data_IF_602503093940
#
_entry.id   IF_602503093940
#
_cell.length_a   1.000
_cell.length_b   1.000
_cell.length_c   1.000
_cell.angle_alpha   90.00
_cell.angle_beta   90.00
_cell.angle_gamma   90.00
#
_symmetry.space_group_name_H-M   'P 1'
#
loop_
_entity.id
_entity.type
_entity.pdbx_description
1 polymer ?
#
# COMPACT_ATOMS: atom_id res chain seq x y z
N UNK A 1 -24.92 -43.85 5.67
CA UNK A 1 -24.57 -43.03 5.14
C UNK A 1 -25.92 -42.59 4.42
N UNK A 2 -25.97 -40.92 4.81
CA UNK A 2 -27.26 -40.22 4.49
C UNK A 2 -26.56 -38.94 3.95
N UNK A 3 -26.07 -38.82 3.11
CA UNK A 3 -25.62 -37.11 2.98
C UNK A 3 -26.41 -36.11 2.96
N UNK A 4 -26.60 -35.23 3.32
CA UNK A 4 -27.49 -34.14 3.16
C UNK A 4 -27.05 -33.72 1.87
N UNK A 5 -27.83 -33.08 1.36
CA UNK A 5 -27.50 -32.59 0.11
C UNK A 5 -27.06 -31.29 0.45
N UNK A 6 -25.40 -30.67 -0.34
CA UNK A 6 -25.37 -29.53 -0.28
C UNK A 6 -25.97 -28.39 -0.23
N UNK A 7 -26.50 -28.60 -1.42
CA UNK A 7 -27.78 -27.49 -1.88
C UNK A 7 -28.94 -27.04 -0.47
N UNK A 8 -29.03 -27.72 0.80
CA UNK A 8 -29.62 -27.95 1.62
C UNK A 8 -29.37 -26.64 2.61
N UNK A 9 -27.70 -26.91 3.00
CA UNK A 9 -27.25 -26.39 3.42
C UNK A 9 -27.09 -25.02 3.29
N UNK A 10 -26.97 -24.30 1.98
CA UNK A 10 -26.22 -23.15 1.27
C UNK A 10 -27.44 -22.72 1.40
N UNK A 11 -28.66 -22.70 1.12
CA UNK A 11 -30.26 -21.76 1.02
C UNK A 11 -30.68 -21.51 2.58
N UNK A 12 -29.91 -23.08 3.60
CA UNK A 12 -30.42 -22.08 4.72
C UNK A 12 -29.76 -21.10 5.51
N UNK A 13 -28.32 -21.19 4.49
CA UNK A 13 -27.35 -19.95 5.04
C UNK A 13 -28.04 -19.19 4.62
N UNK A 14 -28.48 -19.02 2.86
CA UNK A 14 -28.74 -17.52 2.44
C UNK A 14 -30.12 -16.68 2.85
N UNK A 15 -31.14 -17.65 3.35
CA UNK A 15 -32.09 -17.28 4.34
C UNK A 15 -31.86 -16.89 5.50
N UNK A 16 -30.90 -17.11 6.09
CA UNK A 16 -30.73 -16.58 7.79
C UNK A 16 -29.82 -15.27 7.39
N UNK A 17 -29.14 -15.48 6.76
CA UNK A 17 -28.58 -13.65 6.17
C UNK A 17 -29.61 -12.92 6.07
N UNK A 18 -30.55 -13.70 5.11
CA UNK A 18 -31.83 -12.81 4.62
C UNK A 18 -32.84 -11.89 5.48
N UNK A 19 -33.47 -12.98 6.62
CA UNK A 19 -33.89 -12.74 7.64
C UNK A 19 -33.47 -12.14 8.76
N UNK A 20 -32.59 -11.54 8.39
CA UNK A 20 -31.88 -10.39 9.69
C UNK A 20 -31.59 -11.17 11.13
N UNK A 21 -31.26 -12.64 11.41
CA UNK A 21 -31.50 -13.67 11.84
C UNK A 21 -29.65 -13.63 12.42
N UNK A 22 -29.09 -13.45 11.35
CA UNK A 22 -27.19 -12.86 11.77
C UNK A 22 -26.97 -11.63 11.94
N UNK A 23 -27.15 -11.50 13.43
CA UNK A 23 -25.41 -10.30 13.31
C UNK A 23 -24.63 -10.55 13.15
N UNK A 24 -23.69 -10.27 12.17
CA UNK A 24 -22.78 -10.44 12.16
C UNK A 24 -22.07 -8.97 12.97
N UNK A 25 -21.62 -9.83 14.37
CA UNK A 25 -20.77 -9.08 15.33
C UNK A 25 -19.88 -9.16 14.40
N UNK A 26 -19.75 -7.88 14.10
CA UNK A 26 -18.28 -6.95 14.42
C UNK A 26 -17.54 -7.51 15.28
N UNK A 27 -16.60 -8.54 15.13
CA UNK A 27 -16.07 -9.02 16.35
C UNK A 27 -15.87 -7.99 17.23
N UNK A 28 -16.31 -8.31 18.56
CA UNK A 28 -15.83 -7.37 19.30
C UNK A 28 -14.72 -7.79 19.73
N UNK A 29 -13.74 -7.29 18.82
CA UNK A 29 -11.94 -7.23 18.86
C UNK A 29 -11.48 -7.34 20.61
N UNK A 30 -12.22 -7.39 21.52
CA UNK A 30 -11.64 -7.32 23.16
C UNK A 30 -10.67 -8.30 23.03
N UNK A 31 -9.38 -8.08 23.42
CA UNK A 31 -8.47 -9.16 23.96
C UNK A 31 -7.54 -9.76 23.36
N UNK A 32 -7.50 -9.64 21.66
CA UNK A 32 -5.96 -10.28 21.43
C UNK A 32 -4.97 -9.86 20.90
N UNK A 33 -4.79 -9.07 21.68
CA UNK A 33 -3.07 -7.79 22.07
C UNK A 33 -2.32 -8.84 21.91
N UNK A 34 -2.06 -9.76 22.05
CA UNK A 34 -1.38 -10.01 21.95
C UNK A 34 -0.59 -11.16 20.95
N UNK A 35 -1.35 -11.71 19.91
CA UNK A 35 -1.35 -11.98 18.94
C UNK A 35 -1.46 -11.50 17.59
N UNK A 36 -1.28 -10.49 16.75
CA UNK A 36 -1.99 -10.06 15.67
C UNK A 36 -2.14 -10.96 14.55
N UNK A 37 -1.47 -12.35 14.77
CA UNK A 37 -1.72 -13.55 13.76
C UNK A 37 -3.28 -14.48 13.73
N UNK A 38 -3.79 -14.07 15.45
CA UNK A 38 -4.61 -14.90 15.35
C UNK A 38 -6.02 -14.09 15.60
N UNK A 39 -7.25 -14.47 14.62
CA UNK A 39 -8.14 -13.80 14.59
C UNK A 39 -9.42 -14.84 14.81
N UNK A 40 -10.27 -14.47 15.71
CA UNK A 40 -11.13 -15.27 16.37
C UNK A 40 -10.78 -16.51 16.36
N UNK A 41 -9.58 -17.26 17.01
CA UNK A 41 -9.49 -18.86 17.02
C UNK A 41 -8.17 -19.15 15.96
N UNK A 42 -8.67 -18.43 14.68
CA UNK A 42 -7.73 -18.70 13.45
C UNK A 42 -6.75 -18.32 13.54
N UNK A 43 -5.21 -18.95 13.43
CA UNK A 43 -4.25 -18.18 12.47
C UNK A 43 -4.37 -17.91 11.52
N UNK A 44 -3.69 -16.49 11.06
CA UNK A 44 -3.42 -15.86 9.64
C UNK A 44 -2.30 -15.76 9.55
N UNK A 45 -2.02 -15.76 8.34
CA UNK A 45 -0.85 -15.80 7.97
C UNK A 45 -0.10 -14.25 7.76
N UNK A 46 -1.61 -13.57 7.78
CA UNK A 46 -1.17 -11.87 7.12
C UNK A 46 -1.86 -10.91 8.80
N UNK A 47 -1.24 -10.53 9.98
CA UNK A 47 -1.45 -9.89 10.87
C UNK A 47 -2.45 -9.08 10.32
N UNK A 48 -3.72 -8.75 11.33
CA UNK A 48 -4.19 -7.87 11.38
C UNK A 48 -4.41 -7.07 12.88
N UNK A 49 -4.29 -5.61 12.26
CA UNK A 49 -4.06 -4.71 13.43
C UNK A 49 -5.38 -3.96 13.09
N UNK A 50 -5.62 -3.00 14.45
CA UNK A 50 -6.56 -2.32 14.57
C UNK A 50 -5.89 -0.58 14.78
N UNK A 51 -6.60 0.46 14.10
CA UNK A 51 -6.85 1.77 14.24
C UNK A 51 -7.92 2.15 14.32
N UNK A 52 -8.35 2.93 15.45
CA UNK A 52 -9.53 3.80 16.12
C UNK A 52 -9.92 4.94 14.78
N UNK A 53 -8.97 4.75 14.05
CA UNK A 53 -9.25 5.94 12.75
C UNK A 53 -9.86 5.19 11.73
N UNK A 54 -8.48 4.19 11.32
CA UNK A 54 -8.95 3.47 10.05
C UNK A 54 -9.56 2.41 9.72
N UNK A 55 -10.03 1.77 11.58
CA UNK A 55 -10.75 0.59 11.56
C UNK A 55 -9.56 -0.66 11.28
N UNK A 56 -9.92 -1.97 11.22
CA UNK A 56 -8.98 -2.99 11.23
C UNK A 56 -8.39 -3.05 9.99
N UNK A 57 -7.34 -4.04 9.50
CA UNK A 57 -6.88 -3.90 8.30
C UNK A 57 -5.27 -5.54 8.43
N UNK A 58 -5.56 -6.21 7.55
CA UNK A 58 -4.27 -6.89 7.10
C UNK A 58 -3.58 -6.35 6.76
N UNK A 59 -2.03 -6.71 6.97
CA UNK A 59 -1.03 -6.49 6.66
C UNK A 59 -0.16 -7.35 5.73
N UNK A 60 0.50 -7.46 4.51
CA UNK A 60 1.58 -8.19 4.19
C UNK A 60 3.39 -7.77 4.83
N UNK A 61 3.53 -9.35 5.99
CA UNK A 61 4.39 -9.55 7.03
C UNK A 61 5.77 -9.11 6.24
N UNK A 62 6.18 -9.64 4.79
CA UNK A 62 7.24 -8.95 4.08
C UNK A 62 7.58 -7.79 4.14
N UNK A 63 6.64 -7.03 3.73
CA UNK A 63 6.20 -5.57 3.49
C UNK A 63 6.76 -4.89 4.89
N UNK A 64 6.14 -5.25 6.06
CA UNK A 64 6.47 -4.65 7.41
C UNK A 64 8.10 -4.82 7.77
N UNK A 65 8.40 -6.15 7.43
CA UNK A 65 9.34 -6.26 7.26
C UNK A 65 10.40 -5.90 6.94
N UNK A 66 10.59 -5.45 5.65
CA UNK A 66 11.30 -4.50 4.87
C UNK A 66 11.18 -2.90 5.10
N UNK A 67 10.34 -2.83 5.30
CA UNK A 67 10.21 -1.26 6.09
C UNK A 67 10.72 -0.98 7.03
N UNK A 68 10.86 -1.88 7.91
CA UNK A 68 12.32 -2.24 8.81
C UNK A 68 13.96 -2.20 8.48
N UNK A 69 13.83 -2.26 7.09
CA UNK A 69 15.16 -2.54 6.46
C UNK A 69 16.14 -0.85 6.68
N UNK A 70 17.19 -1.38 7.08
CA UNK A 70 18.15 -0.08 6.75
C UNK A 70 18.74 -0.09 5.36
N UNK A 71 19.21 1.22 5.14
CA UNK A 71 19.84 1.44 3.63
C UNK A 71 20.74 0.53 2.85
N UNK A 72 21.50 -0.05 4.15
CA UNK A 72 22.25 -1.16 3.15
C UNK A 72 21.50 -2.46 2.60
N UNK A 73 20.56 -2.69 3.53
CA UNK A 73 19.59 -3.56 2.41
C UNK A 73 19.22 -3.38 1.04
N UNK A 74 19.31 -2.27 1.14
CA UNK A 74 18.77 -1.48 -0.80
C UNK A 74 19.80 -1.66 -0.84
N UNK A 75 20.93 -1.03 -0.81
CA UNK A 75 22.45 -1.32 -1.64
C UNK A 75 22.72 -2.59 -1.83
N UNK A 76 22.54 -3.76 -0.76
CA UNK A 76 23.20 -4.88 -1.09
C UNK A 76 21.85 -6.24 -1.81
N UNK A 77 20.54 -5.17 -2.00
CA UNK A 77 19.29 -6.14 -2.45
C UNK A 77 20.23 -6.80 -3.76
N UNK A 78 19.37 -8.09 -4.08
CA UNK A 78 20.11 -8.80 -5.37
C UNK A 78 19.57 -8.12 -6.31
N UNK A 79 18.49 -7.57 -6.28
CA UNK A 79 17.91 -7.01 -7.64
C UNK A 79 17.95 -5.89 -8.01
N UNK A 80 19.26 -4.71 -6.99
CA UNK A 80 19.35 -3.23 -7.11
C UNK A 80 20.17 -3.35 -8.75
N UNK A 81 21.37 -4.31 -8.83
CA UNK A 81 21.60 -4.04 -10.29
C UNK A 81 20.72 -3.87 -12.10
N UNK A 82 19.84 -4.56 -11.28
CA UNK A 82 18.61 -5.03 -12.33
C UNK A 82 17.78 -3.50 -12.24
N UNK A 83 17.57 -2.73 -11.55
CA UNK A 83 16.64 -1.78 -11.21
C UNK A 83 17.49 -0.60 -11.99
N UNK A 84 19.10 -0.72 -11.86
CA UNK A 84 19.78 0.25 -11.98
C UNK A 84 19.84 0.29 -13.58
N UNK A 85 19.95 -1.18 -14.06
CA UNK A 85 19.83 -1.12 -15.65
C UNK A 85 18.80 -0.58 -16.42
N UNK A 86 17.84 -1.03 -15.87
CA UNK A 86 16.28 -0.31 -16.20
C UNK A 86 16.58 1.25 -16.05
N UNK A 87 16.77 1.43 -15.52
CA UNK A 87 16.77 3.17 -15.54
C UNK A 87 17.50 3.70 -16.38
N UNK A 88 19.02 2.91 -16.75
CA UNK A 88 20.14 3.05 -17.96
C UNK A 88 19.18 2.92 -19.07
N UNK A 89 18.84 1.83 -19.41
CA UNK A 89 18.20 1.24 -20.69
C UNK A 89 16.31 2.11 -20.61
N UNK A 90 15.85 2.74 -20.23
CA UNK A 90 14.80 4.25 -19.73
C UNK A 90 15.63 5.39 -20.17
N UNK A 91 16.43 5.76 -20.02
CA UNK A 91 17.15 7.17 -20.31
C UNK A 91 18.02 6.74 -21.69
N UNK A 92 18.19 5.95 -22.69
CA UNK A 92 18.83 5.49 -23.81
C UNK A 92 17.59 5.94 -24.28
N UNK A 93 16.61 5.01 -24.55
CA UNK A 93 15.01 5.14 -25.09
C UNK A 93 14.66 6.70 -25.08
N UNK A 94 14.67 6.98 -23.96
CA UNK A 94 14.15 8.33 -23.74
C UNK A 94 14.82 9.84 -24.92
N UNK A 95 16.23 9.06 -24.71
CA UNK A 95 17.07 10.12 -25.60
C UNK A 95 16.97 9.53 -27.26
N UNK A 96 16.69 8.48 -27.60
CA UNK A 96 16.30 7.74 -28.87
C UNK A 96 15.43 8.36 -29.34
N UNK A 97 14.36 8.07 -28.75
CA UNK A 97 12.91 8.38 -29.20
C UNK A 97 12.29 10.31 -28.94
N UNK A 98 13.33 10.38 -28.05
CA UNK A 98 13.29 12.11 -27.80
C UNK A 98 11.58 12.20 -27.28
N UNK A 99 11.70 11.21 -25.77
CA UNK A 99 10.49 11.22 -24.95
C UNK A 99 11.17 11.65 -23.90
N UNK A 100 9.76 12.34 -22.38
CA UNK A 100 10.43 12.65 -21.00
C UNK A 100 10.08 11.60 -20.45
N UNK A 101 10.82 11.33 -19.49
CA UNK A 101 10.40 10.19 -18.38
C UNK A 101 10.06 11.11 -16.96
N UNK A 102 9.02 10.38 -16.78
CA UNK A 102 8.34 11.03 -15.42
C UNK A 102 8.24 9.97 -14.40
N UNK A 103 8.74 9.91 -13.33
CA UNK A 103 9.05 8.65 -12.53
C UNK A 103 8.29 8.83 -10.95
N UNK A 104 6.70 8.12 -11.19
CA UNK A 104 5.91 8.39 -9.86
C UNK A 104 6.53 7.15 -9.15
N UNK A 105 6.73 7.92 -7.52
CA UNK A 105 6.65 6.59 -6.45
C UNK A 105 5.76 6.49 -6.05
N UNK A 106 5.13 5.21 -5.75
CA UNK A 106 3.29 5.52 -4.28
C UNK A 106 4.78 4.84 -3.44
N UNK A 107 4.32 5.53 -2.29
CA UNK A 107 4.71 4.73 -0.76
C UNK A 107 4.28 3.35 -0.87
N UNK A 108 3.92 1.98 -0.20
CA UNK A 108 3.59 0.93 0.16
C UNK A 108 2.20 1.41 1.56
N UNK A 109 1.43 0.47 1.53
CA UNK A 109 0.47 0.55 2.85
C UNK A 109 0.79 0.86 4.58
N UNK A 110 2.09 -0.04 4.27
CA UNK A 110 2.66 0.18 5.15
C UNK A 110 3.68 1.12 5.95
N UNK A 111 4.17 1.80 4.75
CA UNK A 111 4.79 2.78 4.76
C UNK A 111 3.33 3.86 5.26
N UNK A 112 2.43 4.04 4.79
CA UNK A 112 1.36 5.49 4.75
C UNK A 112 0.83 5.05 6.22
N UNK A 113 0.28 3.75 6.42
CA UNK A 113 -0.78 3.85 7.36
C UNK A 113 -0.31 2.81 8.43
N UNK A 114 0.77 2.15 8.35
CA UNK A 114 1.55 1.31 9.38
C UNK A 114 1.22 2.09 11.18
N UNK A 115 1.92 3.31 11.11
CA UNK A 115 2.24 4.30 12.00
C UNK A 115 1.06 4.34 13.09
N UNK A 116 -0.23 4.37 12.08
CA UNK A 116 -1.42 4.55 12.32
C UNK A 116 -2.59 3.70 13.41
N UNK A 117 -1.53 2.68 13.39
CA UNK A 117 -2.19 1.10 13.64
C UNK A 117 -1.70 0.78 15.01
N UNK A 118 -2.35 0.61 16.47
CA UNK A 118 -2.26 -0.37 17.45
C UNK A 118 -1.08 -0.80 17.64
N UNK A 119 -0.28 -1.19 18.50
CA UNK A 119 1.00 -2.24 18.66
C UNK A 119 1.44 -2.28 17.07
N UNK A 120 1.62 -1.55 15.92
CA UNK A 120 1.97 -1.78 14.51
C UNK A 120 3.44 -2.05 14.74
N UNK A 121 4.52 -2.68 14.82
CA UNK A 121 5.73 -2.75 14.46
C UNK A 121 6.72 -1.41 13.70
N UNK A 122 7.45 -0.92 14.57
CA UNK A 122 8.31 -0.34 14.46
C UNK A 122 8.98 -0.27 13.23
N UNK A 123 8.63 0.91 11.94
CA UNK A 123 9.73 0.74 10.85
C UNK A 123 10.49 1.92 10.63
N UNK A 124 11.42 1.62 9.57
CA UNK A 124 12.00 2.71 9.67
C UNK A 124 11.80 3.97 9.45
N UNK A 125 12.48 5.07 10.05
CA UNK A 125 11.90 6.00 9.71
C UNK A 125 11.75 6.64 8.27
N UNK A 126 13.30 6.37 7.73
CA UNK A 126 13.79 6.48 6.68
C UNK A 126 13.15 6.03 5.44
N UNK A 127 12.50 6.21 4.55
CA UNK A 127 11.45 5.80 3.09
C UNK A 127 13.21 5.66 1.97
N UNK A 128 13.99 3.98 2.75
CA UNK A 128 14.99 4.31 1.88
C UNK A 128 15.34 3.63 0.62
N UNK A 129 14.37 2.60 0.20
CA UNK A 129 14.38 2.46 -1.28
C UNK A 129 13.12 3.20 -1.79
N UNK A 130 12.16 4.84 -1.65
CA UNK A 130 11.96 5.70 -2.01
C UNK A 130 12.82 6.48 -2.40
N UNK A 131 13.80 6.33 -1.42
CA UNK A 131 15.21 7.88 -1.66
C UNK A 131 15.96 7.49 -2.67
N UNK A 132 16.29 5.74 -2.61
CA UNK A 132 16.97 5.26 -3.73
C UNK A 132 16.77 5.55 -5.33
N UNK A 133 15.56 5.19 -5.44
CA UNK A 133 14.86 5.07 -6.77
C UNK A 133 14.47 6.63 -6.49
N UNK A 134 13.94 8.24 -6.17
CA UNK A 134 14.25 9.00 -6.16
C UNK A 134 15.79 9.71 -6.63
N UNK A 135 16.89 8.90 -5.91
CA UNK A 135 18.46 9.64 -6.57
C UNK A 135 18.75 9.14 -7.70
N UNK A 136 17.99 7.96 -8.44
CA UNK A 136 18.43 7.09 -9.17
C UNK A 136 17.71 7.78 -10.59
N UNK A 137 16.80 8.33 -10.54
CA UNK A 137 15.91 9.25 -11.32
C UNK A 137 16.29 10.62 -11.45
N UNK A 138 17.01 10.80 -10.46
CA UNK A 138 17.77 12.13 -10.90
C UNK A 138 19.05 12.03 -11.28
N UNK A 139 19.74 11.46 -10.87
CA UNK A 139 20.58 11.06 -11.48
C UNK A 139 20.83 10.60 -13.38
N UNK A 140 19.64 10.27 -13.83
CA UNK A 140 19.71 9.97 -15.25
C UNK A 140 18.66 11.09 -15.80
N UNK A 141 18.27 12.49 -15.04
CA UNK A 141 18.09 13.44 -15.65
C UNK A 141 16.12 13.55 -15.25
N UNK A 142 15.51 12.46 -15.10
CA UNK A 142 14.35 12.01 -15.09
C UNK A 142 13.58 13.45 -14.03
N UNK A 143 12.41 13.45 -14.40
CA UNK A 143 11.38 14.25 -13.34
C UNK A 143 10.83 13.19 -11.92
N UNK A 144 11.04 13.43 -10.96
CA UNK A 144 10.57 12.28 -9.86
C UNK A 144 9.29 13.25 -9.38
N UNK A 145 8.27 11.77 -8.79
CA UNK A 145 7.34 12.67 -7.97
C UNK A 145 7.23 11.54 -6.74
N UNK A 146 7.98 11.88 -5.63
CA UNK A 146 7.25 10.88 -4.41
C UNK A 146 5.75 11.08 -4.01
N UNK A 147 4.94 10.14 -3.76
CA UNK A 147 3.65 10.27 -3.39
C UNK A 147 3.61 10.15 -1.75
N UNK A 148 4.28 9.92 -1.56
CA UNK A 148 4.35 9.70 0.18
C UNK A 148 4.02 10.83 0.95
N UNK A 149 5.00 12.03 0.77
CA UNK A 149 4.56 13.17 1.47
C UNK A 149 2.65 14.02 1.15
N UNK A 150 2.32 13.45 -0.25
CA UNK A 150 1.19 14.24 -0.21
C UNK A 150 -0.08 13.22 -0.04
N UNK A 151 0.75 12.19 0.18
CA UNK A 151 -0.49 11.00 0.31
C UNK A 151 -1.20 11.06 2.28
N UNK A 152 0.12 11.50 2.91
CA UNK A 152 0.08 11.05 4.23
C UNK A 152 -1.10 11.92 5.33
N UNK A 153 -1.35 13.32 4.50
CA UNK A 153 -2.62 14.36 4.69
C UNK A 153 -3.93 13.65 4.70
N UNK A 154 -4.17 12.74 3.53
CA UNK A 154 -5.09 11.90 3.17
C UNK A 154 -5.34 10.32 4.16
N UNK A 155 -3.74 9.71 4.38
CA UNK A 155 -4.22 8.49 4.87
C UNK A 155 -4.30 8.31 6.26
N UNK A 156 -3.96 9.43 6.99
CA UNK A 156 -4.19 9.69 8.18
C UNK A 156 -5.96 9.99 8.90
N UNK A 157 -6.10 10.30 7.48
CA UNK A 157 -8.10 10.33 7.66
C UNK A 157 -9.03 9.50 7.28
N UNK A 158 -8.17 8.09 6.30
CA UNK A 158 -9.27 7.51 5.91
C UNK A 158 -8.05 6.77 5.07
N UNK A 159 -8.55 5.39 4.54
CA UNK A 159 -7.68 4.17 3.79
C UNK A 159 -7.88 4.50 2.29
N UNK A 160 -6.76 4.82 2.01
CA UNK A 160 -6.11 4.72 0.35
C UNK A 160 -6.16 3.40 -0.32
N UNK A 161 -6.01 2.19 0.33
CA UNK A 161 -5.64 0.66 0.33
C UNK A 161 -6.91 -0.21 0.74
N UNK A 162 -7.08 -1.06 0.40
CA UNK A 162 -8.17 -2.26 0.23
C UNK A 162 -7.73 -3.17 2.23
N UNK A 163 -8.32 -3.55 2.56
CA UNK A 163 -8.42 -3.61 4.12
C UNK A 163 -7.51 -4.99 4.21
N UNK A 164 -7.62 -5.90 2.95
CA UNK A 164 -7.19 -7.52 3.06
C UNK A 164 -6.18 -7.38 1.95
N UNK A 165 -5.53 -6.17 1.29
CA UNK A 165 -4.73 -6.02 0.02
C UNK A 165 -3.83 -5.08 -0.21
N UNK A 166 -2.77 -5.56 -0.50
CA UNK A 166 -1.66 -3.96 -1.15
C UNK A 166 -1.80 -2.95 -1.94
N UNK A 167 -2.62 -3.19 -2.84
CA UNK A 167 -3.51 -2.22 -3.90
C UNK A 167 -4.43 -1.08 -3.05
N UNK A 168 -4.04 0.29 -3.91
CA UNK A 168 -5.21 0.96 -3.94
C UNK A 168 -6.49 0.67 -3.70
N UNK A 169 -7.03 1.19 -3.06
CA UNK A 169 -8.59 1.73 -3.22
C UNK A 169 -9.03 2.30 -4.00
N UNK A 170 -9.97 2.47 -4.54
CA UNK A 170 -10.98 3.71 -5.32
C UNK A 170 -11.06 4.94 -4.72
N UNK A 171 -10.77 5.14 -3.78
CA UNK A 171 -10.54 6.42 -3.38
C UNK A 171 -8.64 6.86 -3.46
N UNK A 172 -7.89 5.97 -2.83
CA UNK A 172 -6.37 5.72 -3.26
C UNK A 172 -6.03 6.06 -4.48
N UNK A 173 -6.61 5.58 -5.52
CA UNK A 173 -6.51 5.59 -6.72
C UNK A 173 -6.95 7.17 -7.47
N UNK A 174 -7.85 7.91 -6.92
CA UNK A 174 -8.27 9.14 -7.41
C UNK A 174 -7.50 9.95 -6.98
N UNK A 175 -7.06 10.02 -5.29
CA UNK A 175 -6.37 10.74 -4.96
C UNK A 175 -4.79 10.74 -5.22
N UNK A 176 -4.33 9.90 -5.83
CA UNK A 176 -3.39 9.75 -6.19
C UNK A 176 -3.13 10.45 -7.82
N UNK A 177 -4.28 10.03 -8.35
CA UNK A 177 -4.45 10.82 -9.71
C UNK A 177 -4.48 12.30 -9.77
N UNK A 178 -5.33 12.76 -8.84
CA UNK A 178 -5.20 13.89 -8.42
C UNK A 178 -3.72 14.63 -8.19
N UNK A 179 -3.27 14.10 -7.46
CA UNK A 179 -1.72 14.85 -7.17
C UNK A 179 -0.85 14.62 -8.30
N UNK A 180 -0.89 12.99 -8.96
CA UNK A 180 -0.05 13.03 -10.34
C UNK A 180 -0.19 14.78 -11.38
N UNK A 181 -1.75 14.67 -11.46
CA UNK A 181 -2.17 15.98 -12.63
C UNK A 181 -1.80 17.02 -12.28
N UNK A 182 -1.89 17.53 -10.79
CA UNK A 182 -1.73 18.47 -10.19
C UNK A 182 0.07 19.32 -10.33
N UNK A 183 0.71 17.85 -9.52
CA UNK A 183 2.17 17.98 -9.80
C UNK A 183 3.06 18.22 -10.97
N UNK A 184 2.46 16.92 -11.59
CA UNK A 184 3.21 16.67 -13.04
C UNK A 184 2.99 17.81 -14.09
N UNK A 185 1.23 17.65 -14.54
CA UNK A 185 1.13 18.28 -15.62
C UNK A 185 0.34 19.89 -15.78
N UNK A 186 -0.25 20.37 -14.43
CA UNK A 186 -0.52 21.68 -14.13
C UNK A 186 0.73 23.14 -14.05
N UNK A 187 1.57 22.00 -13.17
CA UNK A 187 2.82 23.16 -12.83
C UNK A 187 3.85 23.34 -14.17
N UNK A 188 3.49 22.30 -15.31
CA UNK A 188 4.00 23.17 -16.75
C UNK A 188 3.05 24.37 -17.93
N UNK A 189 2.30 24.41 -17.15
CA UNK A 189 1.24 25.66 -17.70
C UNK A 189 0.98 26.66 -17.53
N UNK A 190 2.00 26.97 -16.23
CA UNK A 190 2.06 28.44 -15.98
C UNK A 190 3.68 29.03 -16.18
N UNK A 191 4.45 28.33 -17.11
CA UNK A 191 5.91 29.10 -17.53
C UNK A 191 5.79 29.15 -18.59
N UNK A 192 4.60 29.48 -19.71
CA UNK A 192 4.55 29.98 -21.16
C UNK A 192 3.78 31.51 -21.45
N UNK A 193 4.42 32.25 -20.58
CA UNK A 193 4.06 33.48 -21.42
C UNK A 193 4.50 34.71 -19.94
N UNK A 194 5.87 34.99 -21.09
CA UNK A 194 6.51 36.59 -20.58
C UNK A 194 8.08 36.83 -21.20
#
# INVERSE_FOLDING_TARGET
MHEIPFLIKEQAMITKIRDEGIVFRLPRLQENRSNPNLIDGIRSWFPLYQSTVLGPRLFVPQYIERAGKPFSYVLNHPNRPRLDQVFEEMAQLAQEFSFKVIVVIAPTAVRLHGPSYENFPSISDKPHFIDYVATLSEQKGFRTLNLLPFLTAYGDKELLYLRDDDHWNKKGHAVAADIIFREVFQQGAGKGES
#
